data_IF_006979575797
#
_entry.id   IF_006979575797
#
_cell.length_a   1.000
_cell.length_b   1.000
_cell.length_c   1.000
_cell.angle_alpha   90.00
_cell.angle_beta   90.00
_cell.angle_gamma   90.00
#
_symmetry.space_group_name_H-M   'P 1'
#
loop_
_entity.id
_entity.type
_entity.pdbx_description
1 polymer ?
#
# COMPACT_ATOMS: atom_id res chain seq x y z
N UNK A 1 41.58 1.60 18.38
CA UNK A 1 41.69 0.74 17.35
C UNK A 1 40.90 -0.40 17.42
N UNK A 2 39.94 0.11 17.09
CA UNK A 2 38.39 -1.02 17.09
C UNK A 2 38.68 -2.03 15.35
N UNK A 3 38.99 -3.53 15.34
CA UNK A 3 39.06 -3.82 14.27
C UNK A 3 37.68 -4.28 14.30
N UNK A 4 36.88 -3.88 13.10
CA UNK A 4 36.08 -4.12 12.59
C UNK A 4 36.52 -5.29 10.88
N UNK A 5 35.92 -6.78 11.80
CA UNK A 5 35.83 -7.51 11.11
C UNK A 5 34.93 -7.47 10.22
N UNK A 6 35.24 -7.07 8.74
CA UNK A 6 34.18 -7.40 7.73
C UNK A 6 35.35 -7.80 7.05
N UNK A 7 34.69 -8.84 6.55
CA UNK A 7 35.62 -10.23 5.83
C UNK A 7 35.84 -10.03 4.64
N UNK A 8 34.87 -8.69 3.74
CA UNK A 8 33.97 -8.58 2.37
C UNK A 8 34.30 -7.13 2.32
N UNK A 9 35.82 -6.39 1.92
CA UNK A 9 35.30 -4.89 1.27
C UNK A 9 34.46 -4.38 1.41
N UNK A 10 33.41 -4.90 -0.06
CA UNK A 10 32.30 -4.28 -0.47
C UNK A 10 31.34 -4.47 -0.11
N UNK A 11 31.34 -5.56 1.28
CA UNK A 11 29.80 -5.29 2.18
C UNK A 11 29.95 -4.29 3.44
N UNK A 12 31.39 -4.03 3.34
CA UNK A 12 31.54 -2.85 4.40
C UNK A 12 30.12 -1.86 4.46
N UNK A 13 29.54 -1.61 5.59
CA UNK A 13 28.25 -0.79 5.50
C UNK A 13 28.67 0.67 5.10
N UNK A 14 30.03 1.23 5.70
CA UNK A 14 30.71 2.23 5.48
C UNK A 14 30.49 2.72 3.86
N UNK A 15 31.10 1.41 3.04
CA UNK A 15 31.65 1.94 1.75
C UNK A 15 30.35 1.71 0.75
N UNK A 16 28.96 0.80 1.38
CA UNK A 16 27.69 0.50 0.67
C UNK A 16 26.98 2.27 1.15
N UNK A 17 27.47 2.45 2.20
CA UNK A 17 26.67 4.20 2.38
C UNK A 17 27.42 5.12 1.89
N UNK A 18 28.26 4.86 1.80
CA UNK A 18 29.31 5.98 0.43
C UNK A 18 28.94 5.80 -0.95
N UNK A 19 28.79 4.49 -1.46
CA UNK A 19 29.00 4.30 -3.12
C UNK A 19 27.37 4.15 -3.29
N UNK A 20 26.53 4.09 -2.16
CA UNK A 20 25.16 3.90 -2.42
C UNK A 20 24.11 5.99 -3.02
N UNK A 21 25.14 6.71 -2.16
CA UNK A 21 24.89 8.36 -2.42
C UNK A 21 23.63 8.44 -3.21
N UNK A 22 23.57 8.81 -4.46
CA UNK A 22 22.27 9.08 -5.27
C UNK A 22 21.71 7.66 -5.16
N UNK A 23 21.97 6.70 -5.46
CA UNK A 23 21.02 5.07 -5.24
C UNK A 23 20.14 5.06 -4.41
N UNK A 24 20.47 5.44 -3.34
CA UNK A 24 19.75 5.40 -1.94
C UNK A 24 18.32 6.33 -2.04
N UNK A 25 18.65 7.49 -2.92
CA UNK A 25 17.35 7.93 -2.99
C UNK A 25 16.73 7.27 -4.12
N UNK A 26 16.92 6.90 -4.85
CA UNK A 26 16.18 5.87 -6.24
C UNK A 26 15.42 4.88 -5.37
N UNK A 27 15.75 4.03 -4.34
CA UNK A 27 15.56 2.95 -3.64
C UNK A 27 14.24 3.56 -2.69
N UNK A 28 14.43 4.92 -2.49
CA UNK A 28 13.26 5.73 -1.80
C UNK A 28 12.24 6.21 -2.46
N UNK A 29 12.44 6.25 -3.57
CA UNK A 29 11.60 6.84 -4.57
C UNK A 29 10.84 5.79 -5.27
N UNK A 30 11.27 4.56 -5.17
CA UNK A 30 11.30 2.98 -5.66
C UNK A 30 10.03 2.81 -4.66
N UNK A 31 10.44 2.74 -3.25
CA UNK A 31 9.40 2.68 -2.24
C UNK A 31 8.41 2.88 -2.43
N UNK A 32 8.27 4.45 -2.37
CA UNK A 32 7.06 5.21 -2.13
C UNK A 32 6.30 5.04 -3.62
N UNK A 33 7.29 4.78 -4.62
CA UNK A 33 6.24 4.85 -6.13
C UNK A 33 5.69 2.89 -5.85
N UNK A 34 5.98 2.34 -5.19
CA UNK A 34 5.83 0.88 -5.28
C UNK A 34 4.61 1.32 -3.92
N UNK A 35 4.68 1.96 -3.20
CA UNK A 35 3.72 1.80 -2.07
C UNK A 35 2.01 2.70 -2.30
N UNK A 36 2.67 4.13 -3.41
CA UNK A 36 1.41 4.42 -3.79
C UNK A 36 0.76 3.94 -5.04
N UNK A 37 1.26 3.19 -5.68
CA UNK A 37 1.23 3.02 -7.28
C UNK A 37 0.19 1.39 -7.22
N UNK A 38 0.73 0.62 -6.44
CA UNK A 38 1.37 -1.42 -6.84
C UNK A 38 -0.07 -1.65 -6.08
N UNK A 39 -1.12 -1.08 -5.41
CA UNK A 39 -1.73 -1.82 -4.11
C UNK A 39 -1.43 -2.20 -3.26
N UNK A 40 -0.44 -3.01 -3.16
CA UNK A 40 0.53 -3.78 -1.99
C UNK A 40 1.03 -2.23 -0.74
N UNK A 41 0.46 -0.93 -0.96
CA UNK A 41 0.88 0.15 -0.02
C UNK A 41 1.11 -0.65 1.38
N UNK A 42 -0.30 -0.79 1.98
CA UNK A 42 -0.04 -1.45 2.98
C UNK A 42 0.68 -2.19 3.92
N UNK A 43 1.87 -2.60 3.10
CA UNK A 43 3.04 -3.54 3.56
C UNK A 43 4.43 -2.37 3.46
N UNK A 44 4.53 -1.21 2.91
CA UNK A 44 5.65 -0.80 3.15
C UNK A 44 5.90 0.29 3.62
N UNK A 45 6.83 1.21 4.72
CA UNK A 45 6.49 1.77 6.10
C UNK A 45 7.04 3.20 5.13
N UNK A 46 6.32 3.48 4.67
CA UNK A 46 6.70 4.59 3.66
C UNK A 46 6.77 5.96 4.38
N UNK A 47 5.78 6.44 5.11
CA UNK A 47 6.06 7.77 6.09
C UNK A 47 7.05 7.56 6.93
N UNK A 48 7.24 6.71 7.85
CA UNK A 48 8.57 6.71 8.04
C UNK A 48 9.71 6.82 7.09
N UNK A 49 10.20 5.98 6.34
CA UNK A 49 10.84 6.30 5.25
C UNK A 49 10.79 7.93 4.91
N UNK A 50 9.96 8.67 4.27
CA UNK A 50 10.28 9.59 4.58
C UNK A 50 10.69 10.76 5.84
N UNK A 51 10.37 10.51 6.01
CA UNK A 51 10.83 11.28 7.63
C UNK A 51 12.43 10.87 7.66
N UNK A 52 12.89 9.84 8.15
CA UNK A 52 14.07 9.73 7.98
C UNK A 52 14.93 9.90 6.94
N UNK A 53 14.46 9.86 5.72
CA UNK A 53 15.04 10.23 4.56
C UNK A 53 15.60 12.02 4.73
N UNK A 54 14.63 12.49 4.91
CA UNK A 54 14.42 14.30 5.01
C UNK A 54 15.20 14.58 6.43
N UNK A 55 15.79 13.35 7.97
CA UNK A 55 16.69 13.96 9.15
C UNK A 55 17.70 13.71 8.40
N UNK A 56 18.23 12.48 7.88
CA UNK A 56 19.43 12.14 7.10
C UNK A 56 19.88 12.87 6.01
N UNK A 57 19.04 13.43 5.21
CA UNK A 57 19.87 15.10 4.47
C UNK A 57 20.43 15.75 5.23
N UNK A 58 20.05 16.18 6.52
CA UNK A 58 20.35 17.48 7.72
C UNK A 58 21.41 16.58 8.24
N UNK A 59 21.79 15.29 8.47
CA UNK A 59 22.44 14.81 9.98
C UNK A 59 23.33 14.15 9.61
N UNK A 60 23.66 13.49 8.01
CA UNK A 60 24.81 12.67 6.84
C UNK A 60 24.76 12.95 5.99
N UNK A 61 23.95 13.82 5.35
CA UNK A 61 24.30 14.22 3.56
C UNK A 61 23.89 12.83 2.77
N UNK A 62 23.04 12.27 3.57
CA UNK A 62 23.66 10.79 2.84
C UNK A 62 23.09 10.57 1.09
N UNK A 63 22.27 11.31 1.17
CA UNK A 63 22.07 11.45 -0.69
C UNK A 63 22.87 12.53 -1.46
N UNK A 64 23.67 13.38 -1.12
CA UNK A 64 24.66 14.19 -1.48
C UNK A 64 23.92 14.94 -2.27
N UNK A 65 22.84 15.72 -1.87
CA UNK A 65 21.62 16.49 -2.49
C UNK A 65 21.38 17.21 -1.74
N UNK A 66 21.04 18.89 -1.30
CA UNK A 66 19.74 19.72 -0.84
C UNK A 66 18.50 18.89 -0.78
N UNK A 67 17.85 19.49 0.29
CA UNK A 67 16.26 18.66 0.65
C UNK A 67 15.49 19.17 -0.31
N UNK A 68 15.75 20.29 -1.07
CA UNK A 68 14.97 20.61 -2.07
C UNK A 68 14.80 19.54 -3.18
N UNK A 69 15.79 18.84 -3.48
CA UNK A 69 15.76 18.01 -4.71
C UNK A 69 15.75 16.76 -4.10
N UNK A 70 16.03 16.08 -3.21
CA UNK A 70 15.51 14.89 -2.35
C UNK A 70 13.95 14.70 -2.15
N UNK A 71 13.52 16.00 -1.65
CA UNK A 71 12.00 16.31 -1.35
C UNK A 71 11.27 15.91 -2.46
N UNK A 72 11.76 17.15 -3.77
CA UNK A 72 11.17 16.72 -5.29
C UNK A 72 11.41 15.64 -5.54
N UNK A 73 12.11 14.95 -5.55
CA UNK A 73 12.80 13.35 -6.55
C UNK A 73 11.23 12.90 -5.80
N UNK A 74 11.20 12.69 -4.72
CA UNK A 74 10.07 11.99 -3.33
C UNK A 74 9.05 12.21 -4.26
N UNK A 75 8.61 13.23 -4.07
CA UNK A 75 7.65 13.68 -4.68
C UNK A 75 7.23 13.69 -6.16
N UNK A 76 8.10 13.11 -6.89
CA UNK A 76 8.03 12.55 -8.27
C UNK A 76 7.56 11.30 -7.76
N UNK A 77 8.63 10.61 -7.46
CA UNK A 77 8.18 9.49 -7.32
C UNK A 77 6.71 8.93 -7.15
N UNK A 78 6.16 9.42 -5.84
CA UNK A 78 4.94 9.29 -5.09
C UNK A 78 3.80 9.73 -5.89
N UNK A 79 3.95 10.92 -7.24
CA UNK A 79 2.95 11.48 -8.66
C UNK A 79 3.19 10.19 -9.07
N UNK A 80 4.23 9.56 -9.94
CA UNK A 80 4.17 8.65 -10.69
C UNK A 80 3.66 7.48 -10.50
N UNK A 81 4.25 7.07 -9.32
CA UNK A 81 3.59 5.54 -8.48
C UNK A 81 1.64 6.41 -8.36
N UNK A 82 1.03 7.24 -8.21
CA UNK A 82 -0.29 7.32 -8.13
C UNK A 82 -0.89 7.68 -9.81
N UNK A 83 -0.16 8.07 -10.47
CA UNK A 83 -0.68 7.89 -11.82
C UNK A 83 -0.97 6.18 -12.51
N UNK A 84 0.05 5.63 -12.07
CA UNK A 84 0.44 4.06 -12.66
C UNK A 84 -0.95 3.33 -11.55
N UNK A 85 -1.59 4.02 -10.37
CA UNK A 85 -2.57 3.35 -9.20
C UNK A 85 -3.80 3.77 -10.23
N UNK A 86 -3.62 5.25 -10.56
CA UNK A 86 -5.03 5.22 -11.24
C UNK A 86 -5.28 4.65 -12.91
N UNK A 87 -4.23 4.72 -13.91
CA UNK A 87 -4.18 3.61 -14.95
C UNK A 87 -4.26 2.40 -14.76
N UNK A 88 -3.77 1.56 -13.52
CA UNK A 88 -4.58 0.57 -13.22
C UNK A 88 -6.06 0.47 -12.66
N UNK A 89 -6.37 1.49 -12.46
CA UNK A 89 -8.07 1.25 -12.09
C UNK A 89 -8.86 1.27 -12.97
N UNK A 90 -8.27 2.73 -14.21
CA UNK A 90 -9.23 3.13 -15.42
C UNK A 90 -8.55 1.78 -16.35
N UNK A 91 -7.66 1.18 -16.53
CA UNK A 91 -8.04 0.40 -17.89
C UNK A 91 -8.32 -1.50 -16.87
N UNK A 92 -8.13 -1.75 -15.55
CA UNK A 92 -8.36 -2.75 -15.33
C UNK A 92 -10.15 -2.73 -14.68
N UNK A 93 -10.50 -1.82 -14.51
CA UNK A 93 -12.12 -1.64 -14.08
C UNK A 93 -12.56 -2.40 -12.93
N UNK A 94 -13.47 -3.00 -13.19
CA UNK A 94 -14.36 -3.40 -12.23
C UNK A 94 -13.59 -5.00 -11.65
N UNK A 95 -13.21 -5.60 -12.60
CA UNK A 95 -12.43 -6.58 -12.71
C UNK A 95 -11.15 -6.72 -11.72
N UNK A 96 -10.69 -5.95 -11.14
CA UNK A 96 -9.95 -5.88 -10.03
C UNK A 96 -10.58 -5.69 -8.64
N UNK A 97 -11.96 -5.51 -9.00
CA UNK A 97 -12.67 -5.57 -7.52
C UNK A 97 -13.92 -6.45 -7.38
N UNK A 98 -14.17 -7.41 -9.01
CA UNK A 98 -14.68 -8.45 -8.82
C UNK A 98 -13.70 -9.55 -8.75
N UNK A 99 -12.98 -9.49 -8.58
CA UNK A 99 -11.77 -10.97 -8.37
C UNK A 99 -11.61 -10.88 -6.98
N UNK A 100 -12.38 -11.85 -6.21
CA UNK A 100 -12.12 -12.48 -5.56
C UNK A 100 -11.69 -11.32 -3.88
N UNK A 101 -12.43 -12.44 -2.76
CA UNK A 101 -12.56 -11.89 -1.45
C UNK A 101 -11.23 -12.38 -0.74
N UNK A 102 -10.11 -12.27 -1.93
CA UNK A 102 -8.73 -12.11 -1.12
C UNK A 102 -8.47 -11.39 -0.33
N UNK A 103 -7.80 -11.04 1.48
CA UNK A 103 -8.53 -10.39 2.15
C UNK A 103 -7.58 -8.77 2.65
N UNK A 104 -6.94 -8.66 1.41
CA UNK A 104 -6.22 -7.42 0.79
C UNK A 104 -7.28 -6.53 0.18
N UNK A 105 -8.46 -6.57 -0.41
CA UNK A 105 -8.91 -6.37 -1.55
C UNK A 105 -10.49 -6.47 -0.32
N UNK A 106 -11.21 -5.72 0.76
CA UNK A 106 -12.28 -5.58 1.42
C UNK A 106 -13.28 -4.60 0.78
N UNK A 107 -14.32 -5.18 0.21
CA UNK A 107 -15.49 -4.30 -0.47
C UNK A 107 -15.77 -3.06 0.99
N UNK A 108 -15.48 -3.26 1.90
CA UNK A 108 -15.59 -2.04 2.95
C UNK A 108 -14.47 -1.12 2.76
N UNK A 109 -13.58 -1.24 2.56
CA UNK A 109 -11.91 -0.76 1.86
C UNK A 109 -12.58 0.25 0.65
N UNK A 110 -13.52 -0.62 -0.19
CA UNK A 110 -14.20 0.19 -1.38
C UNK A 110 -15.10 1.17 -0.90
N UNK A 111 -16.20 0.94 -0.31
CA UNK A 111 -17.18 1.49 0.43
C UNK A 111 -16.58 2.96 0.84
N UNK A 112 -15.79 2.72 1.83
CA UNK A 112 -14.90 3.99 2.30
C UNK A 112 -14.34 5.08 1.17
N UNK A 113 -13.74 4.94 0.66
CA UNK A 113 -13.33 5.28 -0.57
C UNK A 113 -13.85 5.82 -1.07
N UNK A 114 -15.05 4.92 -1.41
CA UNK A 114 -16.30 6.03 -2.64
C UNK A 114 -17.01 6.87 -1.70
N UNK A 115 -17.48 6.71 -0.54
CA UNK A 115 -17.98 7.66 0.62
C UNK A 115 -16.96 8.83 0.57
N UNK A 116 -15.68 8.47 0.77
CA UNK A 116 -14.50 9.50 0.82
C UNK A 116 -14.66 10.28 -0.57
N UNK A 117 -14.49 10.09 -1.74
CA UNK A 117 -15.07 10.56 -2.92
C UNK A 117 -16.01 11.28 -2.84
N UNK A 118 -17.23 11.08 -2.32
CA UNK A 118 -18.52 11.26 -2.60
C UNK A 118 -18.50 13.11 -1.65
N UNK A 119 -17.48 12.52 -0.44
CA UNK A 119 -17.55 13.59 0.29
C UNK A 119 -16.93 14.75 0.13
N UNK A 120 -15.80 14.49 -0.30
CA UNK A 120 -14.33 15.80 -0.75
C UNK A 120 -14.32 15.76 -2.14
N UNK A 121 -14.93 15.48 -3.07
CA UNK A 121 -15.08 15.60 -4.60
C UNK A 121 -12.95 15.25 -5.11
N UNK A 122 -12.78 16.07 -5.70
CA UNK A 122 -11.32 16.09 -6.43
C UNK A 122 -10.41 16.14 -5.45
N UNK A 123 -10.75 16.69 -3.79
CA UNK A 123 -9.69 17.01 -2.77
C UNK A 123 -9.66 15.53 -2.22
N UNK A 124 -10.49 15.21 -2.58
CA UNK A 124 -10.48 13.23 -1.89
C UNK A 124 -8.81 13.26 -2.10
N UNK A 125 -8.67 13.29 -3.58
CA UNK A 125 -6.71 12.89 -4.12
C UNK A 125 -5.83 13.22 -3.02
N UNK A 126 -6.04 14.40 -2.91
CA UNK A 126 -5.48 14.71 -1.76
C UNK A 126 -4.81 14.73 -0.16
N UNK A 127 -6.30 14.54 0.10
CA UNK A 127 -6.76 14.03 1.54
C UNK A 127 -6.52 12.52 1.56
N UNK A 128 -6.54 11.67 0.74
CA UNK A 128 -6.20 10.52 1.26
C UNK A 128 -4.67 10.22 1.52
N UNK A 129 -3.88 11.06 0.71
CA UNK A 129 -2.63 10.38 0.88
C UNK A 129 -2.28 10.67 2.49
N UNK A 130 -2.67 11.49 3.37
CA UNK A 130 -2.85 11.65 4.74
C UNK A 130 -3.45 10.04 5.44
N UNK A 131 -4.52 9.95 5.09
CA UNK A 131 -4.90 8.38 6.02
C UNK A 131 -4.45 7.31 5.19
N UNK A 132 -3.86 6.62 5.63
CA UNK A 132 -3.05 5.17 5.19
C UNK A 132 -3.75 4.41 4.52
N UNK A 133 -5.21 3.91 4.84
CA UNK A 133 -5.92 2.82 4.28
C UNK A 133 -6.29 3.44 2.98
N UNK A 134 -6.72 5.31 2.70
CA UNK A 134 -7.53 5.67 1.60
C UNK A 134 -6.40 5.75 0.74
N UNK A 135 -5.40 6.18 1.02
CA UNK A 135 -4.02 6.63 0.16
C UNK A 135 -3.80 5.31 -0.79
N UNK A 136 -3.85 3.90 -0.28
CA UNK A 136 -3.56 3.19 -1.30
C UNK A 136 -4.56 2.83 -2.41
N UNK A 137 -6.49 2.76 -2.20
CA UNK A 137 -7.16 2.71 -2.79
C UNK A 137 -7.26 3.63 -3.78
N UNK A 138 -7.85 5.09 -3.24
CA UNK A 138 -7.78 6.13 -3.85
C UNK A 138 -7.42 6.43 -5.36
N UNK A 139 -6.26 6.20 -5.72
CA UNK A 139 -5.71 6.48 -7.18
C UNK A 139 -6.55 5.52 -7.85
N UNK A 140 -6.70 3.99 -7.38
CA UNK A 140 -7.25 2.88 -8.59
C UNK A 140 -9.09 3.18 -7.71
N UNK A 141 -9.38 3.52 -7.15
CA UNK A 141 -10.88 3.96 -6.74
C UNK A 141 -11.01 5.38 -7.95
N UNK A 142 -10.35 6.11 -8.49
CA UNK A 142 -10.42 7.47 -8.89
C UNK A 142 -10.35 6.78 -10.65
N UNK A 143 -9.07 5.72 -10.59
CA UNK A 143 -9.34 5.25 -12.32
C UNK A 143 -10.22 4.64 -12.46
N UNK A 144 -11.09 3.73 -11.52
CA UNK A 144 -12.22 2.98 -11.49
C UNK A 144 -13.21 3.82 -11.85
N UNK A 145 -13.75 5.17 -11.15
CA UNK A 145 -14.48 5.74 -11.32
C UNK A 145 -14.52 6.76 -12.29
N UNK A 146 -13.88 6.33 -13.43
CA UNK A 146 -13.31 7.25 -14.60
C UNK A 146 -13.37 9.12 -14.47
N UNK A 147 -12.97 9.06 -13.33
CA UNK A 147 -12.47 10.35 -13.06
C UNK A 147 -12.34 10.89 -14.29
N UNK A 148 -12.17 12.55 -14.42
CA UNK A 148 -11.31 13.12 -15.34
C UNK A 148 -9.85 13.36 -15.31
N UNK A 149 -9.03 12.73 -16.34
CA UNK A 149 -7.78 12.39 -15.85
C UNK A 149 -6.60 13.57 -15.36
N UNK A 150 -6.82 14.80 -15.97
CA UNK A 150 -6.42 15.75 -16.04
C UNK A 150 -6.55 16.61 -14.63
N UNK A 151 -7.55 16.50 -13.91
CA UNK A 151 -8.31 16.60 -12.66
C UNK A 151 -7.48 15.46 -11.90
N UNK A 152 -7.74 14.89 -12.05
CA UNK A 152 -6.92 13.39 -11.14
C UNK A 152 -5.33 14.20 -11.17
N UNK A 153 -4.62 14.08 -12.54
CA UNK A 153 -3.40 14.53 -12.11
C UNK A 153 -2.59 15.75 -11.58
N UNK A 154 -3.79 16.40 -11.75
CA UNK A 154 -3.12 17.58 -10.94
C UNK A 154 -3.49 17.49 -9.08
N UNK A 155 -4.79 17.15 -8.89
CA UNK A 155 -4.89 16.78 -7.69
C UNK A 155 -3.75 16.11 -7.00
N UNK A 156 -3.04 15.08 -7.84
CA UNK A 156 -2.15 13.80 -7.83
C UNK A 156 -1.02 14.53 -7.06
N UNK A 157 -0.83 15.25 -8.39
CA UNK A 157 0.40 16.51 -8.02
C UNK A 157 1.06 17.34 -7.06
N UNK A 158 -0.21 17.57 -6.69
CA UNK A 158 -0.81 18.73 -5.34
C UNK A 158 -0.53 17.80 -4.63
N UNK A 159 -1.25 16.55 -4.17
CA UNK A 159 -0.83 15.44 -2.86
C UNK A 159 -0.04 15.00 -2.78
N UNK A 160 1.39 14.71 -3.94
CA UNK A 160 2.59 13.90 -4.14
C UNK A 160 3.09 15.12 -3.70
N UNK A 161 3.12 16.31 -4.02
CA UNK A 161 4.14 17.35 -3.48
C UNK A 161 3.81 17.85 -2.11
N UNK A 162 2.73 18.25 -1.64
CA UNK A 162 2.66 18.42 -0.13
C UNK A 162 2.92 17.20 1.06
N UNK A 163 2.49 15.82 0.30
CA UNK A 163 2.69 14.63 1.31
C UNK A 163 4.25 14.32 1.33
N UNK A 164 4.77 13.98 0.32
CA UNK A 164 6.27 13.72 -0.54
C UNK A 164 7.14 14.64 0.22
N UNK A 165 7.04 16.01 -0.35
CA UNK A 165 7.84 16.74 -0.22
C UNK A 165 7.64 17.11 1.93
N UNK A 166 6.27 17.17 1.77
CA UNK A 166 5.88 17.88 3.43
C UNK A 166 6.71 16.96 4.35
N UNK A 167 6.60 15.52 4.68
CA UNK A 167 6.90 14.85 5.39
C UNK A 167 8.34 14.78 5.36
N UNK A 168 9.00 15.02 3.95
CA UNK A 168 10.88 14.74 4.02
C UNK A 168 10.78 15.64 4.96
N UNK A 169 10.49 17.15 4.25
CA UNK A 169 10.97 18.26 4.77
C UNK A 169 11.04 18.48 6.50
N UNK A 170 9.81 18.19 6.82
CA UNK A 170 9.52 17.55 8.55
C UNK A 170 10.47 16.97 9.07
N UNK A 171 10.94 15.84 8.42
CA UNK A 171 11.96 14.98 8.66
C UNK A 171 13.46 15.51 9.06
N UNK A 172 13.81 17.11 7.98
CA UNK A 172 14.35 17.55 7.63
C UNK A 172 15.02 18.81 9.04
N UNK A 173 13.81 19.04 9.37
CA UNK A 173 13.29 20.12 10.78
C UNK A 173 13.66 19.55 11.66
N UNK A 174 13.53 18.09 12.03
CA UNK A 174 13.69 17.64 13.29
C UNK A 174 14.81 17.19 13.27
N UNK A 175 15.48 16.99 11.90
CA UNK A 175 17.13 16.80 12.19
C UNK A 175 17.75 18.07 13.13
N UNK A 176 17.35 19.43 13.08
CA UNK A 176 18.10 20.56 13.86
C UNK A 176 17.86 20.33 15.59
N UNK A 177 16.81 19.19 15.84
CA UNK A 177 17.02 19.26 17.10
C UNK A 177 17.85 17.87 17.87
N UNK A 178 18.79 18.18 18.22
CA UNK A 178 19.91 17.24 18.47
C UNK A 178 19.53 16.12 18.89
N UNK A 179 18.53 15.82 20.28
CA UNK A 179 18.25 15.02 20.70
C UNK A 179 17.41 13.89 20.42
N UNK A 180 16.73 14.39 19.17
CA UNK A 180 15.98 13.66 18.45
C UNK A 180 16.78 13.16 17.31
N UNK A 181 18.01 13.96 16.66
CA UNK A 181 18.64 13.97 15.60
C UNK A 181 19.71 11.95 16.42
N UNK A 182 20.28 12.11 16.91
CA UNK A 182 20.94 11.39 18.14
C UNK A 182 20.36 10.46 18.21
N UNK A 183 19.27 10.14 18.61
CA UNK A 183 18.08 9.00 18.61
C UNK A 183 18.07 8.35 17.21
N UNK A 184 17.46 8.97 16.83
CA UNK A 184 17.50 8.22 15.50
C UNK A 184 18.24 7.62 14.72
N UNK A 185 19.62 8.34 14.56
CA UNK A 185 20.53 7.98 14.38
C UNK A 185 21.37 6.74 14.89
N UNK A 186 21.14 6.67 15.68
CA UNK A 186 21.14 5.45 17.04
C UNK A 186 20.79 4.24 16.48
N UNK A 187 19.30 4.31 16.35
CA UNK A 187 18.39 3.28 16.06
C UNK A 187 17.52 3.12 15.16
N UNK A 188 18.34 3.96 13.96
CA UNK A 188 17.44 3.53 12.71
C UNK A 188 16.98 2.44 12.07
N UNK A 189 17.91 1.10 12.33
CA UNK A 189 18.11 0.39 11.86
C UNK A 189 16.79 -0.69 12.89
N UNK A 190 17.03 -0.04 13.91
CA UNK A 190 15.79 -1.05 14.81
C UNK A 190 14.35 0.09 14.70
N UNK A 191 14.23 1.17 14.02
CA UNK A 191 13.08 2.02 13.57
C UNK A 191 12.57 1.44 12.35
N UNK A 192 13.34 1.11 11.48
CA UNK A 192 12.92 0.71 9.98
C UNK A 192 12.17 -0.79 10.17
N UNK A 193 13.21 -1.23 10.66
CA UNK A 193 12.87 -2.86 11.30
C UNK A 193 11.52 -2.83 12.05
N UNK A 194 11.49 -2.25 12.88
CA UNK A 194 10.09 -1.76 13.64
C UNK A 194 8.85 -1.49 13.16
N UNK A 195 9.19 -0.62 12.42
CA UNK A 195 8.00 -0.27 11.35
C UNK A 195 7.76 -1.00 10.44
N UNK A 196 8.73 -1.88 9.55
CA UNK A 196 8.31 -3.34 9.14
C UNK A 196 7.88 -4.27 9.67
N UNK A 197 8.06 -4.89 10.36
CA UNK A 197 7.27 -5.56 11.58
C UNK A 197 6.19 -5.29 12.10
N UNK A 198 5.96 -3.97 12.41
CA UNK A 198 4.74 -3.46 12.87
C UNK A 198 3.08 -3.47 11.68
N UNK A 199 4.11 -3.00 10.27
CA UNK A 199 3.39 -3.28 8.87
C UNK A 199 2.88 -4.74 8.59
N UNK A 200 3.85 -5.36 8.25
CA UNK A 200 3.86 -6.71 7.87
C UNK A 200 2.95 -7.69 8.50
N UNK A 201 3.09 -7.60 10.21
CA UNK A 201 2.90 -8.81 10.96
C UNK A 201 1.40 -8.50 11.01
N UNK A 202 0.36 -7.62 11.09
CA UNK A 202 -0.99 -7.15 10.91
C UNK A 202 -1.70 -7.51 9.59
N UNK A 203 -0.46 -7.15 8.93
CA UNK A 203 -1.15 -7.90 7.20
C UNK A 203 -1.15 -9.46 6.94
N UNK A 204 -0.13 -9.61 7.66
CA UNK A 204 0.10 -11.16 6.97
C UNK A 204 -0.59 -12.08 8.24
N UNK A 205 -1.06 -11.52 9.26
CA UNK A 205 -2.34 -12.46 10.36
C UNK A 205 -3.27 -11.68 9.33
N UNK A 206 -3.62 -11.02 9.12
CA UNK A 206 -4.83 -10.66 8.00
C UNK A 206 -5.16 -11.84 6.74
N UNK A 207 -3.72 -11.10 6.58
CA UNK A 207 -4.08 -12.45 4.82
C UNK A 207 -4.40 -14.10 5.63
N UNK A 208 -3.19 -14.32 6.34
CA UNK A 208 -3.41 -15.72 6.80
C UNK A 208 -5.00 -16.13 7.81
N UNK A 209 -5.96 -15.40 8.41
CA UNK A 209 -6.65 -15.41 8.92
C UNK A 209 -7.46 -15.10 7.88
N UNK A 210 -8.03 -14.69 6.70
CA UNK A 210 -8.62 -14.03 5.62
C UNK A 210 -8.40 -15.53 4.96
N UNK A 211 -7.36 -16.25 4.51
CA UNK A 211 -7.49 -17.29 3.80
C UNK A 211 -7.27 -18.96 4.13
N UNK A 212 -7.19 -18.49 5.77
CA UNK A 212 -8.23 -20.16 6.99
C UNK A 212 -9.58 -19.59 7.22
N UNK A 213 -10.31 -18.65 7.09
CA UNK A 213 -11.71 -18.27 7.12
C UNK A 213 -12.55 -18.91 6.07
N UNK A 214 -11.67 -18.19 4.84
CA UNK A 214 -11.88 -18.55 3.12
C UNK A 214 -11.94 -20.63 3.06
N UNK A 215 -10.83 -21.05 3.67
CA UNK A 215 -10.37 -22.87 3.34
C UNK A 215 -11.54 -23.55 4.61
N UNK A 216 -12.00 -22.58 6.06
CA UNK A 216 -13.04 -23.05 6.78
C UNK A 216 -14.45 -23.09 6.19
N UNK A 217 -14.68 -22.43 5.28
CA UNK A 217 -16.03 -22.24 4.52
C UNK A 217 -15.91 -22.83 3.51
N UNK A 218 -15.17 -22.82 2.29
CA UNK A 218 -14.83 -24.27 1.60
C UNK A 218 -14.94 -25.46 2.20
N UNK A 219 -14.72 -25.57 3.01
CA UNK A 219 -14.18 -26.79 3.68
C UNK A 219 -16.15 -27.19 4.70
N UNK A 220 -16.60 -25.98 5.28
CA UNK A 220 -18.12 -26.20 5.91
C UNK A 220 -18.61 -26.66 4.67
N UNK A 221 -18.80 -25.94 3.25
CA UNK A 221 -19.86 -26.17 2.32
C UNK A 221 -19.84 -27.90 1.35
N UNK A 222 -18.00 -28.25 1.39
CA UNK A 222 -17.78 -29.16 1.54
C UNK A 222 -18.17 -30.49 2.16
N UNK A 223 -18.55 -29.88 3.48
CA UNK A 223 -19.12 -31.42 4.55
C UNK A 223 -20.55 -30.85 4.29
N UNK A 224 -21.62 -30.21 3.96
CA UNK A 224 -22.76 -29.76 3.77
C UNK A 224 -23.46 -30.83 2.71
N UNK A 225 -22.01 -31.00 1.64
CA UNK A 225 -22.81 -31.66 0.30
C UNK A 225 -21.89 -33.09 0.57
N UNK A 226 -22.78 -33.82 1.60
CA UNK A 226 -22.17 -35.20 1.96
C UNK A 226 -24.21 -35.85 1.58
N UNK A 227 -24.11 -35.73 0.85
CA UNK A 227 -25.05 -36.77 -0.36
C UNK A 227 -26.63 -36.94 0.55
N UNK A 228 -27.49 -36.62 0.20
CA UNK A 228 -28.88 -37.64 0.40
C UNK A 228 -28.87 -38.84 0.08
N UNK A 229 -28.95 -39.62 0.76
CA UNK A 229 -29.05 -40.93 0.95
C UNK A 229 -30.39 -41.60 -0.71
N UNK A 230 -29.55 -42.15 -1.49
CA UNK A 230 -30.75 -42.60 -2.76
C UNK A 230 -32.17 -43.39 -2.66
N UNK A 231 -32.68 -43.10 -1.77
CA UNK A 231 -33.58 -43.78 -1.61
C UNK A 231 -34.95 -42.55 -1.15
N UNK A 232 -34.48 -41.04 -1.23
CA UNK A 232 -35.55 -39.74 -0.95
C UNK A 232 -35.42 -38.92 -2.14
N UNK A 233 -35.02 -39.18 -3.73
CA UNK A 233 -35.14 -38.47 -4.99
C UNK A 233 -36.40 -39.53 -5.62
N UNK A 234 -36.90 -40.14 -5.59
CA UNK A 234 -37.62 -40.78 -6.63
C UNK A 234 -38.57 -40.33 -6.54
N UNK A 235 -38.97 -39.48 -7.03
CA UNK A 235 -40.15 -38.78 -7.63
C UNK A 235 -41.45 -39.76 -7.78
N UNK A 236 -42.39 -40.06 -7.47
CA UNK A 236 -43.84 -40.80 -7.42
C UNK A 236 -44.52 -40.92 -9.00
N UNK A 237 -44.25 -41.69 -9.86
CA UNK A 237 -44.36 -41.75 -11.17
C UNK A 237 -46.05 -41.61 -11.81
N UNK A 238 -47.24 -41.36 -10.30
CA UNK A 238 -48.05 -41.01 -11.05
C UNK A 238 -48.26 -39.26 -10.75
N UNK A 239 -46.94 -38.65 -10.67
CA UNK A 239 -47.42 -37.29 -11.48
C UNK A 239 -47.02 -36.74 -12.66
N UNK A 240 -46.96 -37.74 -13.60
CA UNK A 240 -46.72 -37.79 -14.97
C UNK A 240 -47.62 -37.85 -15.59
N UNK A 241 -49.12 -38.33 -14.61
CA UNK A 241 -50.00 -38.74 -15.88
C UNK A 241 -51.67 -38.18 -15.15
N UNK A 242 -51.22 -36.63 -14.62
CA UNK A 242 -51.95 -35.79 -14.55
C UNK A 242 -52.82 -34.55 -15.73
N UNK A 243 -53.85 -34.72 -16.15
CA UNK A 243 -54.12 -33.86 -17.37
C UNK A 243 -54.25 -32.39 -16.75
N UNK A 244 -53.87 -31.58 -17.76
CA UNK A 244 -54.01 -30.06 -17.38
C UNK A 244 -55.31 -29.41 -16.97
N UNK A 245 -56.00 -30.17 -16.62
CA UNK A 245 -57.32 -28.90 -16.51
C UNK A 245 -57.75 -29.18 -15.12
N UNK A 246 -56.80 -29.42 -13.91
CA UNK A 246 -56.77 -29.10 -12.83
C UNK A 246 -55.69 -28.65 -12.10
N UNK A 247 -55.39 -27.48 -12.67
CA UNK A 247 -54.82 -26.71 -12.12
C UNK A 247 -55.64 -25.05 -12.12
#
# INVERSE_FOLDING_TARGET
>A
MIHHAALIPWLDPNVIIHSAGPWALLVVCGIIFAETGLLVGFLLPGDTLLVISGLLTHTSFVFGLDIWWVGLAIAVGAFLGGEVGYLIGHKFGPSVFERKETGLFSMENVRRTNKFFERFGALAVILARFVPIVRTFAPVAAGVGHMNYKKYSLYNAIGALIWGAGLTYFGFVLGYIPPVADFVQKYIDLILLGAVVVTLVPTLYHYIQSTRKARKAAIARGAEAALPTDAEVALDPSVFQRKPSEL
#
